data_IF_146326024068
#
_entry.id   IF_146326024068
#
_cell.length_a   1.000
_cell.length_b   1.000
_cell.length_c   1.000
_cell.angle_alpha   90.00
_cell.angle_beta   90.00
_cell.angle_gamma   90.00
#
_symmetry.space_group_name_H-M   'P 1'
#
loop_
_entity.id
_entity.type
_entity.pdbx_description
1 polymer ?
#
# COMPACT_ATOMS: atom_id res chain seq x y z
N UNK A 1 -29.50 -17.16 -1.37
CA UNK A 1 -30.43 -16.89 -2.29
C UNK A 1 -30.75 -15.47 -3.05
N UNK A 2 -31.72 -15.37 -4.00
CA UNK A 2 -31.40 -14.64 -4.40
C UNK A 2 -33.13 -14.58 -4.66
N UNK A 3 -33.52 -13.35 -4.34
CA UNK A 3 -35.15 -12.77 -4.92
C UNK A 3 -35.02 -12.40 -6.68
N UNK A 4 -35.83 -12.87 -7.50
CA UNK A 4 -36.07 -12.93 -8.71
C UNK A 4 -37.09 -12.60 -9.20
N UNK A 5 -38.49 -12.53 -8.62
CA UNK A 5 -39.79 -12.46 -9.08
C UNK A 5 -39.84 -10.96 -8.72
N UNK A 6 -39.45 -10.18 -9.16
CA UNK A 6 -39.77 -8.72 -9.05
C UNK A 6 -40.23 -8.34 -10.24
N UNK A 7 -40.34 -8.94 -11.16
CA UNK A 7 -41.29 -8.88 -12.65
C UNK A 7 -41.78 -10.25 -12.90
N UNK A 8 -42.99 -10.28 -13.86
CA UNK A 8 -43.83 -10.92 -14.49
C UNK A 8 -43.30 -12.31 -14.77
N UNK A 9 -41.95 -11.85 -15.79
CA UNK A 9 -41.14 -12.91 -16.73
C UNK A 9 -40.33 -13.71 -15.60
N UNK A 10 -40.22 -13.49 -14.24
CA UNK A 10 -39.12 -13.79 -13.45
C UNK A 10 -39.90 -14.75 -12.36
N UNK A 11 -41.09 -14.31 -12.38
CA UNK A 11 -42.24 -15.30 -11.65
C UNK A 11 -42.01 -17.05 -11.55
N UNK A 12 -41.86 -17.33 -10.41
CA UNK A 12 -41.66 -18.89 -10.54
C UNK A 12 -40.26 -19.27 -10.30
N UNK A 13 -38.98 -18.15 -10.57
CA UNK A 13 -37.70 -18.51 -10.57
C UNK A 13 -37.17 -18.02 -9.12
N UNK A 14 -36.07 -18.77 -8.77
CA UNK A 14 -35.27 -18.44 -7.69
C UNK A 14 -34.19 -18.60 -8.08
N UNK A 15 -32.75 -17.94 -7.54
CA UNK A 15 -31.41 -17.54 -7.83
C UNK A 15 -30.37 -18.08 -6.43
N UNK A 16 -29.47 -18.43 -7.38
CA UNK A 16 -28.65 -19.02 -6.00
C UNK A 16 -27.24 -18.35 -6.33
N UNK A 17 -26.62 -17.87 -6.15
CA UNK A 17 -25.31 -17.00 -6.65
C UNK A 17 -24.56 -18.02 -5.88
N UNK A 18 -22.77 -18.74 -6.28
CA UNK A 18 -21.83 -19.47 -5.66
C UNK A 18 -20.34 -18.60 -6.49
N UNK A 19 -19.69 -18.27 -5.25
CA UNK A 19 -18.09 -17.67 -5.86
C UNK A 19 -17.63 -19.29 -6.25
N UNK A 20 -16.49 -19.58 -7.54
CA UNK A 20 -15.67 -20.52 -7.74
C UNK A 20 -14.15 -20.02 -7.72
N UNK A 21 -13.05 -20.67 -7.86
CA UNK A 21 -11.89 -19.95 -8.14
C UNK A 21 -11.94 -20.16 -9.50
N UNK A 22 -11.09 -19.42 -9.73
CA UNK A 22 -10.62 -18.60 -11.10
C UNK A 22 -9.35 -19.08 -12.08
N UNK A 23 -8.78 -20.17 -11.04
CA UNK A 23 -7.66 -21.13 -11.49
C UNK A 23 -6.19 -20.29 -11.20
N UNK A 24 -5.44 -20.98 -11.66
CA UNK A 24 -3.74 -20.52 -11.19
C UNK A 24 -3.58 -19.17 -11.53
N UNK A 25 -3.00 -18.42 -10.47
CA UNK A 25 -2.49 -16.69 -10.35
C UNK A 25 -0.85 -17.07 -10.45
N UNK A 26 -0.58 -15.82 -10.56
CA UNK A 26 0.53 -15.03 -10.26
C UNK A 26 0.65 -14.28 -9.66
N UNK A 27 1.83 -14.02 -8.53
CA UNK A 27 1.88 -13.33 -7.42
C UNK A 27 3.61 -12.80 -7.20
N UNK A 28 3.94 -11.63 -7.31
CA UNK A 28 4.73 -10.59 -7.41
C UNK A 28 5.11 -9.93 -6.41
N UNK A 29 6.05 -10.12 -5.37
CA UNK A 29 5.96 -9.14 -4.19
C UNK A 29 7.54 -8.38 -4.19
N UNK A 30 7.43 -7.55 -3.87
CA UNK A 30 8.37 -6.42 -2.90
C UNK A 30 9.66 -6.75 -2.13
N UNK A 31 10.27 -6.18 -1.64
CA UNK A 31 11.65 -6.93 -0.76
C UNK A 31 11.05 -5.93 0.74
N UNK A 32 10.06 -5.21 0.85
CA UNK A 32 10.31 -4.70 2.19
C UNK A 32 9.48 -5.53 3.39
N UNK A 33 8.75 -5.89 3.03
CA UNK A 33 7.80 -6.94 3.53
C UNK A 33 8.02 -8.71 2.75
N UNK A 34 8.79 -9.18 2.92
CA UNK A 34 9.04 -10.26 2.67
C UNK A 34 7.72 -11.76 2.78
N UNK A 35 7.54 -11.53 4.26
CA UNK A 35 6.95 -12.37 4.63
C UNK A 35 5.38 -11.86 4.23
N UNK A 36 5.29 -10.68 4.24
CA UNK A 36 3.67 -10.52 4.99
C UNK A 36 3.21 -9.56 3.31
N UNK A 37 3.77 -9.32 2.97
CA UNK A 37 3.46 -9.17 1.38
C UNK A 37 3.37 -10.29 0.39
N UNK A 38 4.19 -11.39 0.77
CA UNK A 38 3.83 -12.63 0.12
C UNK A 38 2.44 -13.28 1.01
N UNK A 39 2.21 -13.42 1.76
CA UNK A 39 1.44 -13.99 2.84
C UNK A 39 -0.37 -13.36 2.38
N UNK A 40 -0.10 -12.31 2.32
CA UNK A 40 -1.32 -11.35 1.83
C UNK A 40 -1.92 -11.83 -0.01
N UNK A 41 -0.62 -12.43 -1.02
CA UNK A 41 -0.95 -13.11 -2.15
C UNK A 41 -1.41 -14.98 -1.89
N UNK A 42 -0.40 -15.27 -1.20
CA UNK A 42 -0.74 -16.56 -1.01
C UNK A 42 -1.99 -17.29 -0.14
N UNK A 43 -2.30 -16.69 1.30
CA UNK A 43 -3.39 -17.54 2.21
C UNK A 43 -4.69 -16.86 1.11
N UNK A 44 -4.85 -16.01 0.96
CA UNK A 44 -6.38 -15.74 0.22
C UNK A 44 -6.35 -16.53 -1.13
N UNK A 45 -5.59 -16.76 -1.62
CA UNK A 45 -5.34 -17.93 -2.80
C UNK A 45 -5.58 -19.46 -2.94
N UNK A 46 -4.53 -19.98 -1.51
CA UNK A 46 -4.99 -20.98 -0.99
C UNK A 46 -6.62 -21.58 -0.42
N UNK A 47 -7.19 -20.43 0.10
CA UNK A 47 -8.25 -20.29 0.90
C UNK A 47 -9.38 -20.42 -0.13
N UNK A 48 -8.89 -19.78 -1.61
CA UNK A 48 -10.10 -20.07 -2.40
C UNK A 48 -10.15 -21.16 -3.63
N UNK A 49 -9.23 -21.74 -3.20
CA UNK A 49 -8.42 -23.46 -3.69
C UNK A 49 -7.82 -22.82 -5.04
N UNK A 50 -7.37 -21.78 -5.70
CA UNK A 50 -6.13 -21.36 -6.50
C UNK A 50 -4.94 -21.52 -6.42
N UNK A 51 -4.59 -22.04 -7.05
CA UNK A 51 -2.70 -22.60 -7.29
C UNK A 51 -2.35 -21.10 -7.39
N UNK A 52 -1.29 -21.14 -7.14
CA UNK A 52 -0.04 -19.90 -7.06
C UNK A 52 1.15 -20.07 -6.90
N UNK A 53 1.40 -19.05 -8.35
CA UNK A 53 3.37 -19.16 -8.38
C UNK A 53 3.47 -17.43 -7.82
N UNK A 54 4.54 -17.67 -6.95
CA UNK A 54 5.20 -16.65 -6.02
C UNK A 54 6.54 -15.65 -6.75
N UNK A 55 6.83 -15.35 -7.50
CA UNK A 55 8.07 -14.50 -7.90
C UNK A 55 8.46 -13.84 -6.04
N UNK A 56 9.30 -13.89 -5.60
CA UNK A 56 9.91 -12.94 -4.53
C UNK A 56 10.75 -11.48 -4.82
N UNK A 57 11.06 -11.11 -4.14
CA UNK A 57 12.04 -9.93 -4.27
C UNK A 57 13.60 -10.45 -4.59
N UNK A 58 14.23 -10.18 -5.31
CA UNK A 58 15.80 -10.70 -6.22
C UNK A 58 16.08 -10.23 -4.75
N UNK A 59 16.31 -9.10 -3.68
CA UNK A 59 16.77 -8.64 -2.72
C UNK A 59 16.43 -9.73 -1.60
N UNK A 60 15.64 -10.51 -1.38
CA UNK A 60 14.85 -10.61 -0.14
C UNK A 60 13.64 -12.10 -0.73
N UNK A 61 15.03 -13.21 -1.10
CA UNK A 61 13.79 -14.54 -1.91
C UNK A 61 13.98 -15.64 -0.47
N UNK A 62 15.02 -15.57 0.74
CA UNK A 62 14.75 -16.35 1.62
C UNK A 62 13.22 -16.46 2.08
N UNK A 63 12.40 -15.52 2.60
CA UNK A 63 11.98 -15.65 3.10
C UNK A 63 10.57 -16.45 2.57
N UNK A 64 10.27 -16.00 1.51
CA UNK A 64 9.44 -16.69 0.97
C UNK A 64 9.39 -18.14 0.05
N UNK A 65 10.86 -18.67 -0.13
CA UNK A 65 11.44 -20.23 0.03
C UNK A 65 10.73 -20.56 1.51
N UNK A 66 11.67 -20.30 2.61
CA UNK A 66 10.56 -20.69 3.98
C UNK A 66 9.17 -21.09 3.90
N UNK A 67 8.62 -20.05 3.57
CA UNK A 67 7.07 -19.97 3.70
C UNK A 67 6.49 -21.55 2.23
N UNK A 68 7.25 -21.68 1.03
CA UNK A 68 6.85 -22.74 0.37
C UNK A 68 7.44 -23.68 0.79
N UNK A 69 8.44 -24.17 2.06
CA UNK A 69 8.68 -25.19 2.41
C UNK A 69 7.94 -25.51 3.99
N UNK A 70 7.31 -24.69 4.49
CA UNK A 70 6.35 -24.49 5.65
C UNK A 70 5.41 -25.25 5.04
N UNK A 71 4.52 -24.41 3.75
CA UNK A 71 3.24 -25.33 3.33
C UNK A 71 3.65 -26.67 2.55
N UNK A 72 4.67 -26.46 1.97
CA UNK A 72 4.67 -28.27 1.25
C UNK A 72 4.85 -29.14 2.59
N UNK A 73 5.32 -28.57 3.97
CA UNK A 73 5.33 -29.83 5.02
C UNK A 73 3.60 -29.78 5.41
N UNK A 74 2.87 -29.13 5.07
CA UNK A 74 1.54 -29.29 5.66
C UNK A 74 0.63 -30.38 4.54
N UNK A 75 -0.35 -30.09 5.14
CA UNK A 75 -1.64 -31.45 4.16
C UNK A 75 -1.69 -30.51 2.99
N UNK A 76 -1.31 -29.39 2.47
CA UNK A 76 -2.10 -28.58 1.37
C UNK A 76 -1.13 -29.30 -0.17
N UNK A 77 -2.44 -28.95 -0.82
CA UNK A 77 -2.48 -29.85 -2.15
C UNK A 77 -0.84 -30.07 -2.94
N UNK A 78 0.04 -31.07 -3.62
CA UNK A 78 0.79 -31.00 -4.37
C UNK A 78 0.63 -29.72 -5.31
N UNK A 79 1.50 -28.60 -5.39
CA UNK A 79 1.31 -27.54 -6.50
C UNK A 79 0.57 -26.85 -6.53
N UNK A 80 0.01 -26.51 -4.97
CA UNK A 80 -1.33 -25.42 -5.06
C UNK A 80 -0.54 -24.18 -4.61
N UNK A 81 1.25 -24.36 -3.65
CA UNK A 81 2.14 -23.04 -4.15
C UNK A 81 3.44 -23.50 -5.01
N UNK A 82 3.33 -22.56 -5.63
CA UNK A 82 4.94 -22.68 -5.93
C UNK A 82 5.45 -21.31 -5.82
N UNK A 83 7.48 -21.69 -5.26
CA UNK A 83 8.10 -20.36 -5.53
C UNK A 83 9.39 -20.35 -5.82
N UNK A 84 9.70 -19.60 -6.97
CA UNK A 84 10.03 -19.17 -8.39
C UNK A 84 10.93 -18.16 -8.00
N UNK A 85 12.16 -18.02 -7.03
CA UNK A 85 13.06 -16.72 -7.73
C UNK A 85 13.44 -16.75 -8.57
N UNK A 86 13.72 -15.81 -9.88
CA UNK A 86 13.92 -15.69 -11.00
C UNK A 86 14.34 -13.45 -10.93
N UNK A 87 15.04 -13.23 -11.93
CA UNK A 87 15.00 -12.21 -12.60
C UNK A 87 13.47 -11.46 -13.09
N UNK A 88 13.23 -10.19 -13.28
CA UNK A 88 11.99 -9.43 -13.94
C UNK A 88 12.35 -10.36 -15.00
N UNK A 89 13.34 -10.27 -16.00
CA UNK A 89 13.63 -11.07 -17.56
C UNK A 89 12.59 -12.40 -17.45
N UNK A 90 13.02 -13.17 -16.40
CA UNK A 90 12.65 -14.39 -16.84
C UNK A 90 11.17 -14.82 -15.98
N UNK A 91 10.41 -13.59 -15.29
CA UNK A 91 9.49 -13.59 -14.75
C UNK A 91 8.37 -13.17 -15.74
N UNK A 92 8.38 -12.89 -16.99
CA UNK A 92 7.73 -12.43 -18.54
C UNK A 92 6.40 -13.46 -18.24
N UNK A 93 6.71 -14.67 -18.53
CA UNK A 93 5.51 -15.79 -18.55
C UNK A 93 4.76 -15.34 -17.37
N UNK A 94 5.19 -15.36 -16.02
CA UNK A 94 4.22 -14.91 -15.09
C UNK A 94 2.81 -14.11 -15.36
N UNK A 95 3.51 -13.11 -16.39
CA UNK A 95 2.47 -11.94 -16.54
C UNK A 95 1.88 -12.09 -18.14
N UNK A 96 2.64 -13.05 -18.85
CA UNK A 96 1.74 -13.14 -20.30
C UNK A 96 0.76 -14.55 -20.53
N UNK A 97 1.54 -15.87 -19.97
CA UNK A 97 1.33 -16.93 -20.04
C UNK A 97 -0.38 -16.86 -19.79
N UNK A 98 -1.35 -17.29 -20.78
CA UNK A 98 -2.52 -17.30 -21.01
C UNK A 98 -3.12 -18.51 -19.89
N UNK A 99 -2.75 -19.21 -19.00
CA UNK A 99 -2.74 -20.21 -18.35
C UNK A 99 -3.63 -19.79 -17.05
N UNK A 100 -2.52 -19.06 -16.72
CA UNK A 100 -2.34 -18.21 -15.57
C UNK A 100 -3.82 -16.96 -15.72
N UNK A 101 -4.51 -16.51 -14.66
CA UNK A 101 -6.05 -15.97 -14.44
C UNK A 101 -5.85 -14.73 -13.80
N UNK A 102 -4.62 -14.87 -13.10
CA UNK A 102 -4.95 -13.25 -12.29
C UNK A 102 -2.69 -13.40 -12.04
N UNK A 103 -3.11 -11.79 -11.97
CA UNK A 103 -1.50 -11.22 -11.85
C UNK A 103 -1.92 -10.49 -10.58
N UNK A 104 -1.39 -10.52 -9.41
CA UNK A 104 -1.19 -10.20 -7.89
C UNK A 104 0.31 -9.35 -7.82
N UNK A 105 0.71 -8.38 -7.81
CA UNK A 105 1.81 -7.62 -8.21
C UNK A 105 1.30 -6.29 -7.09
N UNK A 106 2.59 -6.88 -6.29
CA UNK A 106 2.98 -5.08 -5.29
C UNK A 106 4.55 -5.01 -5.55
N UNK A 107 5.01 -3.37 -6.11
CA UNK A 107 6.00 -3.04 -6.27
C UNK A 107 5.69 -1.74 -6.43
N UNK A 108 6.99 -1.36 -7.56
CA UNK A 108 6.73 0.29 -8.23
C UNK A 108 6.24 0.22 -9.27
N UNK A 109 5.15 1.61 -9.34
CA UNK A 109 3.86 1.95 -10.37
C UNK A 109 4.61 1.71 -11.41
N UNK A 110 5.49 2.42 -12.13
CA UNK A 110 6.56 2.40 -13.93
C UNK A 110 6.31 0.36 -13.88
N UNK A 111 6.54 -0.45 -13.25
CA UNK A 111 6.39 -1.89 -13.24
C UNK A 111 4.88 -2.05 -12.93
N UNK A 112 4.54 -2.00 -12.36
CA UNK A 112 2.70 -2.47 -12.29
C UNK A 112 1.92 -1.90 -13.59
N UNK A 113 1.82 -0.84 -13.73
CA UNK A 113 1.22 -0.37 -14.65
C UNK A 113 1.58 -0.86 -16.33
N UNK A 114 2.99 -1.35 -16.24
CA UNK A 114 3.31 -2.05 -17.38
C UNK A 114 2.76 -3.77 -17.47
N UNK A 115 2.80 -4.54 -16.35
CA UNK A 115 2.39 -5.80 -16.11
C UNK A 115 1.20 -5.58 -16.60
N UNK A 116 0.05 -4.42 -16.17
CA UNK A 116 -1.64 -4.37 -16.31
C UNK A 116 -1.45 -4.06 -17.84
N UNK A 117 -0.74 -3.65 -18.74
CA UNK A 117 -0.95 -3.39 -20.12
C UNK A 117 -0.62 -4.65 -21.00
N UNK A 118 0.63 -5.80 -20.36
CA UNK A 118 0.91 -6.60 -20.68
C UNK A 118 0.12 -7.93 -20.43
N UNK A 119 -0.80 -7.98 -19.31
CA UNK A 119 -1.52 -8.94 -18.71
C UNK A 119 -2.72 -9.46 -19.64
N UNK A 120 -3.08 -8.83 -20.45
CA UNK A 120 -4.41 -9.05 -21.43
C UNK A 120 -5.66 -9.30 -20.78
N UNK A 121 -6.48 -10.25 -21.14
CA UNK A 121 -7.41 -10.64 -20.41
C UNK A 121 -7.63 -11.09 -18.65
N UNK A 122 -6.25 -11.43 -18.55
CA UNK A 122 -6.31 -11.77 -16.90
C UNK A 122 -6.79 -10.20 -16.01
N UNK A 123 -7.34 -10.71 -15.14
CA UNK A 123 -7.40 -10.12 -13.75
C UNK A 123 -5.75 -9.58 -13.05
N UNK A 124 -5.96 -8.08 -12.97
CA UNK A 124 -4.99 -7.51 -12.10
C UNK A 124 -5.00 -6.72 -10.74
N UNK A 125 -4.16 -7.16 -9.77
CA UNK A 125 -4.22 -6.40 -8.28
C UNK A 125 -3.06 -5.99 -8.55
N UNK A 126 -2.81 -4.43 -8.24
CA UNK A 126 -1.91 -3.57 -8.31
C UNK A 126 -1.94 -2.85 -6.86
N UNK A 127 -0.85 -3.15 -5.92
CA UNK A 127 -0.10 -2.17 -4.78
C UNK A 127 0.88 -1.55 -5.07
N UNK A 128 0.81 -0.11 -5.27
CA UNK A 128 2.18 0.47 -5.92
C UNK A 128 2.43 1.52 -4.85
N UNK A 129 3.47 2.35 -5.27
CA UNK A 129 3.84 3.46 -4.38
C UNK A 129 2.86 4.26 -3.50
N UNK A 130 3.47 4.98 -2.73
CA UNK A 130 2.67 6.47 -2.38
C UNK A 130 3.47 7.46 -2.03
N UNK A 131 2.79 8.96 -1.86
CA UNK A 131 3.33 9.87 -1.21
C UNK A 131 2.75 10.89 -0.13
N UNK A 132 2.72 9.55 0.61
CA UNK A 132 1.65 9.99 1.76
C UNK A 132 1.36 11.34 2.62
N UNK A 133 0.32 11.81 2.56
CA UNK A 133 0.14 13.16 3.23
C UNK A 133 -0.43 12.93 4.70
N UNK A 134 -0.04 14.13 5.47
CA UNK A 134 -0.85 14.04 6.75
C UNK A 134 -1.25 14.94 6.92
N UNK A 135 -2.54 15.86 7.29
CA UNK A 135 -2.73 16.97 7.90
C UNK A 135 -2.65 17.25 9.43
N UNK A 136 -2.16 18.22 9.96
CA UNK A 136 -2.23 18.51 11.36
C UNK A 136 -3.17 20.01 11.78
N UNK A 137 -4.16 19.69 12.25
CA UNK A 137 -5.29 21.05 12.57
C UNK A 137 -4.64 21.48 13.86
N UNK A 138 -5.24 22.92 14.23
CA UNK A 138 -5.11 23.65 15.17
C UNK A 138 -5.76 22.81 16.35
N UNK A 139 -6.61 21.97 16.07
CA UNK A 139 -7.24 21.21 17.31
C UNK A 139 -6.81 20.40 17.47
N UNK A 140 -5.67 19.62 16.98
CA UNK A 140 -5.03 18.79 17.34
C UNK A 140 -3.61 18.32 18.58
N UNK A 141 -3.55 17.22 19.00
CA UNK A 141 -2.54 17.41 20.12
C UNK A 141 -1.06 17.49 19.33
N UNK A 142 -0.53 18.18 19.91
CA UNK A 142 0.71 18.38 18.60
C UNK A 142 1.30 17.21 19.01
N UNK A 143 1.92 17.22 20.48
CA UNK A 143 2.87 15.68 20.84
C UNK A 143 2.66 14.58 20.17
N UNK A 144 1.23 14.48 20.37
CA UNK A 144 0.94 13.05 20.15
C UNK A 144 1.25 13.20 18.58
N UNK A 145 0.60 14.18 17.45
CA UNK A 145 0.62 14.25 16.41
C UNK A 145 2.22 14.01 15.85
N UNK A 146 2.98 15.03 16.88
CA UNK A 146 4.37 14.61 16.60
C UNK A 146 5.35 13.39 16.50
N UNK A 147 4.82 12.51 17.54
CA UNK A 147 5.19 10.96 17.54
C UNK A 147 4.89 10.65 16.89
N UNK A 148 3.73 10.20 16.73
CA UNK A 148 2.68 9.52 15.79
C UNK A 148 3.65 9.66 13.90
N UNK A 149 3.89 10.88 13.78
CA UNK A 149 4.16 11.26 11.77
C UNK A 149 5.83 10.86 12.24
N UNK A 150 6.44 10.95 13.92
CA UNK A 150 8.04 10.99 13.06
C UNK A 150 8.14 9.33 12.90
N UNK A 151 7.58 8.18 13.76
CA UNK A 151 7.30 7.24 13.88
C UNK A 151 7.09 6.29 12.40
N UNK A 152 5.90 7.23 11.62
CA UNK A 152 5.19 6.60 10.22
C UNK A 152 5.95 7.36 8.87
N UNK A 153 7.16 8.23 9.52
CA UNK A 153 7.90 8.56 8.69
C UNK A 153 9.01 7.73 8.20
N UNK A 154 9.46 7.62 9.48
CA UNK A 154 11.28 6.76 9.82
C UNK A 154 11.10 5.32 9.64
N UNK A 155 10.24 4.71 10.71
CA UNK A 155 10.14 3.44 10.71
C UNK A 155 10.39 2.25 9.45
N UNK A 156 11.42 1.80 9.68
CA UNK A 156 11.42 0.69 8.39
C UNK A 156 12.35 1.59 7.29
N UNK A 157 13.35 2.45 8.16
CA UNK A 157 13.73 3.59 6.91
C UNK A 157 13.34 4.09 5.66
N UNK A 158 11.69 4.23 6.33
CA UNK A 158 11.05 5.09 5.37
C UNK A 158 10.37 4.43 4.13
N UNK A 159 11.23 2.84 3.99
CA UNK A 159 10.74 1.58 3.09
C UNK A 159 9.28 1.13 2.70
N UNK A 160 8.33 1.98 2.88
CA UNK A 160 7.16 1.57 3.06
C UNK A 160 6.18 2.18 2.27
N UNK A 161 5.33 1.92 1.24
CA UNK A 161 4.20 1.95 0.48
C UNK A 161 3.17 3.33 1.02
N UNK A 162 2.74 3.36 2.40
CA UNK A 162 2.10 4.21 3.26
C UNK A 162 3.00 5.23 4.28
N UNK A 163 4.73 5.17 4.16
CA UNK A 163 5.41 6.04 4.67
C UNK A 163 4.73 7.28 4.34
N UNK A 164 4.91 8.70 5.59
CA UNK A 164 4.45 10.00 5.75
C UNK A 164 5.66 10.50 5.04
N UNK A 165 5.34 11.09 4.46
CA UNK A 165 6.58 11.79 3.05
C UNK A 165 6.32 13.42 3.39
N UNK A 166 5.23 13.92 3.39
CA UNK A 166 4.49 15.07 3.50
C UNK A 166 3.94 15.70 5.01
N UNK A 167 3.73 16.26 5.67
CA UNK A 167 2.71 17.05 6.51
C UNK A 167 2.58 18.43 6.62
N UNK A 168 1.48 19.14 6.25
CA UNK A 168 1.23 20.16 6.07
C UNK A 168 0.46 20.73 8.06
N UNK A 169 1.13 21.10 8.34
CA UNK A 169 0.73 21.76 9.75
C UNK A 169 0.06 23.44 9.99
N UNK A 170 -1.19 23.27 10.41
CA UNK A 170 -1.85 24.73 10.73
C UNK A 170 -0.99 25.81 11.45
N UNK A 171 -0.42 26.91 10.49
CA UNK A 171 0.67 28.05 10.43
C UNK A 171 0.74 28.42 12.51
N UNK A 172 -0.71 28.33 12.86
CA UNK A 172 -0.71 28.91 14.58
C UNK A 172 -0.13 27.35 15.73
N UNK A 173 0.12 26.60 14.91
CA UNK A 173 0.67 25.22 15.60
C UNK A 173 2.34 25.31 14.89
N UNK A 174 2.89 25.32 14.04
CA UNK A 174 4.17 25.22 13.31
C UNK A 174 4.93 25.13 14.39
N UNK A 175 5.42 25.96 14.66
CA UNK A 175 6.53 25.80 15.58
C UNK A 175 6.77 24.96 16.46
N UNK A 176 5.40 25.09 17.28
CA UNK A 176 5.71 23.82 18.14
C UNK A 176 5.31 22.90 18.19
N UNK A 177 4.45 22.13 16.57
CA UNK A 177 4.86 21.07 16.25
C UNK A 177 6.30 20.65 15.58
N UNK A 178 7.14 21.38 15.08
CA UNK A 178 8.39 21.25 14.53
C UNK A 178 9.54 20.71 15.96
N UNK A 179 9.31 22.03 16.79
CA UNK A 179 10.04 21.62 18.08
C UNK A 179 9.79 20.05 18.57
N UNK A 180 8.60 19.59 18.37
CA UNK A 180 8.07 18.61 19.24
C UNK A 180 8.68 16.94 18.21
N UNK A 181 8.76 17.41 16.62
CA UNK A 181 9.29 16.53 15.70
C UNK A 181 10.12 16.38 15.86
N UNK A 182 11.19 17.29 15.78
CA UNK A 182 12.77 17.11 16.18
C UNK A 182 13.34 16.45 17.23
N UNK A 183 12.55 16.50 18.32
CA UNK A 183 12.83 15.74 19.56
C UNK A 183 12.51 14.26 19.52
N UNK A 184 11.07 13.92 19.30
CA UNK A 184 10.84 12.43 18.81
C UNK A 184 11.78 11.85 17.95
N UNK A 185 12.03 12.68 16.28
CA UNK A 185 12.74 12.15 15.47
C UNK A 185 14.40 11.92 15.99
N UNK A 186 14.92 12.92 17.34
CA UNK A 186 16.20 12.38 17.70
C UNK A 186 16.09 11.26 18.43
N UNK A 187 15.24 10.72 19.03
CA UNK A 187 14.83 8.90 19.45
C UNK A 187 15.58 7.93 18.57
N UNK A 188 15.21 8.25 17.25
CA UNK A 188 16.00 7.33 16.16
C UNK A 188 16.66 7.09 16.80
N UNK A 189 17.15 5.75 16.80
CA UNK A 189 18.43 4.64 16.25
C UNK A 189 18.73 4.01 15.23
N UNK A 190 19.73 4.74 14.12
CA UNK A 190 20.41 3.97 13.27
C UNK A 190 21.74 2.97 13.79
N UNK A 191 21.51 1.39 13.04
CA UNK A 191 22.54 0.68 13.13
C UNK A 191 22.29 -0.40 12.55
N UNK A 192 22.92 -1.90 13.09
CA UNK A 192 22.69 -2.87 12.84
C UNK A 192 21.49 -3.55 13.55
N UNK A 193 20.00 -3.89 12.53
CA UNK A 193 19.04 -4.32 12.52
C UNK A 193 19.15 -5.76 13.67
N UNK A 194 20.18 -6.09 13.72
CA UNK A 194 20.06 -7.08 14.89
C UNK A 194 19.84 -6.84 16.18
N UNK A 195 20.58 -5.29 16.52
CA UNK A 195 21.14 -4.81 18.00
C UNK A 195 18.86 -4.08 18.37
N UNK A 196 18.58 -5.01 19.70
CA UNK A 196 17.95 -4.44 19.85
C UNK A 196 17.11 -3.17 20.50
N UNK A 197 18.91 -2.14 20.39
CA UNK A 197 18.18 -0.93 20.53
C UNK A 197 18.43 0.23 19.24
N UNK A 198 18.49 -0.37 18.20
CA UNK A 198 17.89 -0.31 16.77
C UNK A 198 16.71 0.06 16.63
N UNK A 199 15.89 1.25 16.04
CA UNK A 199 15.03 1.65 15.75
C UNK A 199 14.85 1.74 14.20
N UNK A 200 15.82 1.99 13.72
CA UNK A 200 15.86 2.13 12.31
C UNK A 200 17.23 1.49 11.73
N UNK A 201 16.91 0.32 10.87
CA UNK A 201 17.91 -0.08 9.85
C UNK A 201 18.17 0.55 8.26
N UNK A 202 19.31 0.05 8.18
CA UNK A 202 19.72 0.46 6.60
C UNK A 202 18.54 0.27 5.78
N UNK A 203 18.86 1.87 4.26
CA UNK A 203 17.93 1.39 3.06
C UNK A 203 18.65 -0.05 2.54
N UNK A 204 18.03 -1.19 1.66
CA UNK A 204 17.90 -2.11 1.36
C UNK A 204 19.41 -2.13 0.55
N UNK A 205 20.07 -1.23 -0.46
CA UNK A 205 20.90 -1.08 -0.44
C UNK A 205 21.74 0.12 -0.73
N UNK A 206 22.64 0.62 -1.17
CA UNK A 206 23.40 1.98 -1.68
C UNK A 206 23.01 2.75 -2.43
N UNK A 207 22.66 1.94 -3.34
CA UNK A 207 22.26 2.98 -5.16
C UNK A 207 20.56 3.32 -4.17
N UNK A 208 19.51 3.30 -3.55
CA UNK A 208 18.96 3.71 -3.32
C UNK A 208 19.35 4.56 -1.84
N UNK A 209 20.10 4.57 -1.42
CA UNK A 209 20.08 5.69 -0.57
C UNK A 209 21.12 7.13 -1.14
N UNK A 210 22.09 6.44 -1.91
CA UNK A 210 22.58 7.52 -3.26
C UNK A 210 21.52 8.59 -3.27
N UNK A 211 20.27 7.59 -4.09
CA UNK A 211 19.31 8.42 -4.71
C UNK A 211 18.17 9.10 -3.78
N UNK A 212 18.42 9.06 -2.48
CA UNK A 212 17.52 9.95 -1.20
C UNK A 212 18.37 11.30 -1.51
N UNK A 213 19.53 10.78 -1.10
CA UNK A 213 20.75 11.94 -0.77
C UNK A 213 21.24 13.28 -2.07
N UNK A 214 20.85 12.21 -3.41
CA UNK A 214 20.80 12.78 -4.39
C UNK A 214 19.74 14.28 -4.46
N UNK A 215 18.19 13.49 -3.84
CA UNK A 215 17.21 14.46 -3.87
C UNK A 215 17.28 15.39 -2.98
N UNK A 216 17.62 15.15 -1.72
CA UNK A 216 17.81 15.88 -0.57
C UNK A 216 19.01 17.12 -0.93
N UNK A 217 20.28 17.07 -1.57
CA UNK A 217 20.98 17.83 -2.01
C UNK A 217 20.25 18.84 -3.21
N UNK A 218 19.37 18.47 -4.11
CA UNK A 218 18.47 18.74 -5.39
C UNK A 218 18.17 19.74 -4.63
N UNK A 219 17.46 19.33 -3.63
CA UNK A 219 16.13 20.60 -2.77
C UNK A 219 16.97 21.43 -1.80
N UNK A 220 18.05 21.22 -1.16
CA UNK A 220 18.93 22.29 -0.89
C UNK A 220 19.52 23.63 -1.74
N UNK A 221 20.13 22.91 -2.70
CA UNK A 221 20.36 23.64 -3.58
C UNK A 221 19.23 24.55 -4.31
N UNK A 222 17.65 24.14 -4.28
CA UNK A 222 16.81 25.06 -4.53
C UNK A 222 16.28 25.99 -3.62
N UNK A 223 16.72 25.92 -2.03
CA UNK A 223 16.31 26.66 -1.06
C UNK A 223 16.27 25.81 0.06
N UNK A 224 15.87 24.50 -0.10
CA UNK A 224 14.76 23.87 1.35
C UNK A 224 16.27 23.94 2.16
N UNK A 225 15.87 23.93 3.30
CA UNK A 225 16.32 23.56 4.74
C UNK A 225 16.47 22.27 5.46
N UNK A 226 17.30 21.93 5.90
CA UNK A 226 17.14 20.64 6.62
C UNK A 226 17.33 21.08 7.72
N UNK A 227 16.57 20.40 8.87
CA UNK A 227 16.12 20.46 10.45
C UNK A 227 16.79 19.45 10.98
N UNK A 228 17.22 18.07 10.68
CA UNK A 228 17.66 16.84 11.21
C UNK A 228 18.04 16.16 9.95
N UNK A 229 18.87 15.68 10.29
CA UNK A 229 19.86 14.26 9.05
C UNK A 229 20.48 14.89 8.35
N UNK A 230 20.42 14.22 6.70
CA UNK A 230 21.17 14.75 5.67
C UNK A 230 21.95 14.24 4.69
N UNK A 231 23.30 13.55 5.90
CA UNK A 231 24.59 12.79 6.14
C UNK A 231 24.30 11.42 5.84
N UNK A 232 24.55 10.98 4.96
CA UNK A 232 24.48 9.08 4.08
C UNK A 232 25.61 8.18 4.75
N UNK A 233 25.51 7.77 5.54
CA UNK A 233 27.69 6.78 5.94
C UNK A 233 26.71 5.42 5.13
N UNK A 234 27.02 5.12 3.65
CA UNK A 234 26.78 3.82 3.15
C UNK A 234 25.32 3.69 2.50
N UNK A 235 24.70 2.71 3.07
CA UNK A 235 23.47 2.33 2.96
C UNK A 235 22.21 3.38 4.12
N UNK A 236 23.23 3.75 4.72
CA UNK A 236 22.55 4.44 6.27
C UNK A 236 22.14 5.85 5.51
N UNK A 237 20.79 5.94 5.68
CA UNK A 237 20.25 7.74 5.54
C UNK A 237 19.58 7.96 7.07
N UNK A 238 19.62 9.00 7.76
CA UNK A 238 19.49 9.02 8.81
C UNK A 238 17.95 9.75 8.94
N UNK A 239 17.06 9.58 9.33
CA UNK A 239 15.64 10.18 9.70
C UNK A 239 15.93 11.91 9.34
N UNK A 240 15.38 12.57 8.57
CA UNK A 240 16.31 13.93 7.75
C UNK A 240 14.02 14.59 7.75
N UNK A 241 14.76 15.74 7.82
CA UNK A 241 13.44 16.60 7.74
C UNK A 241 13.85 18.11 7.26
N UNK A 242 12.81 17.95 6.07
CA UNK A 242 13.25 19.26 5.33
C UNK A 242 11.83 20.18 5.41
N UNK A 243 12.33 21.06 5.32
CA UNK A 243 11.05 22.63 5.17
C UNK A 243 11.43 23.56 4.10
N UNK A 244 10.77 24.20 3.46
CA UNK A 244 10.72 25.23 2.51
C UNK A 244 11.16 24.49 1.03
N UNK A 245 10.89 23.03 0.62
CA UNK A 245 10.79 22.06 -0.46
C UNK A 245 10.19 22.54 -1.71
N UNK A 246 10.44 23.14 -2.67
CA UNK A 246 10.02 22.92 -3.83
C UNK A 246 9.17 22.13 -4.35
N UNK A 247 7.32 22.07 -4.51
CA UNK A 247 6.58 20.79 -4.54
C UNK A 247 7.39 20.22 -5.50
N UNK A 248 7.94 20.79 -6.74
CA UNK A 248 7.65 20.08 -8.26
C UNK A 248 9.09 19.45 -7.95
N UNK A 249 10.35 19.03 -7.14
CA UNK A 249 11.00 18.49 -6.82
C UNK A 249 10.65 16.84 -6.87
N UNK A 250 11.55 16.23 -7.17
CA UNK A 250 11.30 14.42 -6.96
C UNK A 250 11.18 14.01 -5.43
N UNK A 251 12.20 14.93 -4.28
CA UNK A 251 11.71 14.55 -3.06
C UNK A 251 10.34 15.50 -2.42
N UNK A 252 9.20 15.96 -3.30
CA UNK A 252 8.11 16.08 -2.83
C UNK A 252 7.69 15.54 -3.62
N UNK A 253 7.36 15.35 -4.85
CA UNK A 253 6.16 14.97 -5.73
C UNK A 253 6.63 13.13 -6.29
N UNK A 254 7.64 12.77 -5.75
CA UNK A 254 7.92 11.37 -6.37
C UNK A 254 7.62 10.75 -5.02
N UNK A 255 7.34 9.16 -4.64
CA UNK A 255 7.79 8.34 -3.54
C UNK A 255 9.31 8.34 -3.53
N UNK A 256 9.70 9.03 -2.62
CA UNK A 256 11.27 8.72 -1.75
C UNK A 256 11.60 7.35 -1.78
N UNK A 257 10.66 7.05 -0.74
CA UNK A 257 11.03 5.17 -0.27
C UNK A 257 12.36 5.12 0.71
N UNK A 258 12.12 5.95 1.38
CA UNK A 258 13.34 6.61 2.40
C UNK A 258 12.92 7.22 3.63
N UNK A 259 13.92 7.94 4.44
CA UNK A 259 13.50 8.60 5.67
C UNK A 259 13.79 9.29 5.62
N UNK A 260 12.80 10.00 4.47
CA UNK A 260 12.64 11.36 4.27
C UNK A 260 11.11 12.60 4.91
N UNK A 261 11.15 13.32 5.46
CA UNK A 261 9.86 14.16 5.84
C UNK A 261 10.02 15.56 5.42
N UNK A 262 9.10 15.66 4.61
CA UNK A 262 8.90 17.43 4.43
C UNK A 262 7.45 18.09 5.45
N UNK A 263 7.92 19.03 5.73
CA UNK A 263 6.84 19.59 6.55
C UNK A 263 6.47 21.38 6.18
N UNK A 264 5.34 21.36 6.13
CA UNK A 264 4.70 22.43 5.31
C UNK A 264 3.72 23.37 6.43
N UNK A 265 3.75 24.60 6.74
CA UNK A 265 2.60 25.42 6.96
C UNK A 265 1.53 25.45 6.08
N UNK A 266 0.18 25.90 6.69
CA UNK A 266 -0.70 26.30 6.09
C UNK A 266 -2.26 26.59 6.83
N UNK A 267 -2.84 27.96 6.18
CA UNK A 267 -4.20 28.70 6.95
C UNK A 267 -4.89 28.16 6.94
N UNK A 268 -5.25 27.98 5.77
CA UNK A 268 -6.90 27.17 4.72
C UNK A 268 -6.87 25.82 4.58
N UNK A 269 -8.00 25.15 5.48
CA UNK A 269 -8.00 23.73 5.65
C UNK A 269 -8.13 22.81 4.19
N UNK A 270 -8.76 23.42 3.31
CA UNK A 270 -9.35 22.91 2.00
C UNK A 270 -7.77 23.37 1.10
N UNK A 271 -6.92 24.33 1.18
CA UNK A 271 -5.76 24.73 0.37
C UNK A 271 -4.68 23.04 1.15
N UNK A 272 -4.92 22.83 2.45
CA UNK A 272 -4.43 21.41 2.45
C UNK A 272 -4.77 20.32 2.00
N UNK A 273 -6.10 20.01 2.46
CA UNK A 273 -6.61 19.22 1.19
C UNK A 273 -6.08 19.21 -0.31
N UNK A 274 -6.02 20.34 -0.50
CA UNK A 274 -5.33 20.43 -2.25
C UNK A 274 -4.01 20.16 -2.56
N UNK A 275 -3.08 20.35 -1.43
CA UNK A 275 -1.97 20.01 -1.23
C UNK A 275 -1.57 18.50 -1.24
N UNK A 276 -2.25 17.90 -0.34
CA UNK A 276 -2.23 16.34 -0.58
C UNK A 276 -2.51 15.76 -1.46
N UNK A 277 -3.32 16.36 -2.06
CA UNK A 277 -3.62 15.62 -3.25
C UNK A 277 -3.10 16.00 -4.88
N UNK A 278 -2.14 16.49 -4.53
CA UNK A 278 -1.29 17.32 -5.82
C UNK A 278 0.00 16.53 -5.36
N UNK A 279 -0.66 15.35 -6.25
CA UNK A 279 0.54 13.87 -6.52
C UNK A 279 0.11 13.39 -7.42
N UNK A 280 0.62 12.42 -8.24
CA UNK A 280 0.02 11.23 -8.89
C UNK A 280 -0.13 10.24 -8.05
N UNK A 281 -0.01 10.12 -7.03
CA UNK A 281 0.15 8.78 -5.56
C UNK A 281 -1.76 9.22 -5.08
N UNK A 282 -2.11 7.86 -4.32
CA UNK A 282 -3.58 8.15 -3.50
C UNK A 282 -3.45 6.70 -2.89
N UNK A 283 -2.88 6.33 -2.15
CA UNK A 283 -2.60 5.37 -1.36
C UNK A 283 -3.55 5.42 0.19
N UNK A 284 -2.72 6.18 1.06
CA UNK A 284 -3.30 6.64 1.82
C UNK A 284 -3.43 8.06 2.73
N UNK A 285 -3.59 8.63 3.58
CA UNK A 285 -3.26 9.71 3.90
C UNK A 285 -3.71 9.85 5.32
N UNK A 286 -3.11 10.65 6.22
CA UNK A 286 -3.98 10.93 7.77
C UNK A 286 -4.33 12.50 7.67
N UNK A 287 -5.05 12.81 9.06
CA UNK A 287 -5.59 14.25 9.42
C UNK A 287 -6.16 13.83 10.88
N UNK A 288 -4.97 14.79 11.85
CA UNK A 288 -5.55 15.15 12.92
C UNK A 288 -6.13 15.88 12.88
N UNK A 289 -7.41 16.05 13.73
CA UNK A 289 -8.62 17.19 14.11
C UNK A 289 -9.42 16.37 15.00
N UNK A 290 -9.86 17.40 15.96
CA UNK A 290 -10.86 17.04 16.80
C UNK A 290 -12.52 17.32 16.53
N UNK A 291 -12.43 18.26 14.92
CA UNK A 291 -13.33 18.46 14.67
C UNK A 291 -14.44 17.50 13.54
N UNK A 292 -15.10 17.00 13.43
CA UNK A 292 -16.07 15.79 13.28
C UNK A 292 -16.41 16.34 11.43
N UNK A 293 -17.13 17.55 11.57
CA UNK A 293 -17.03 18.31 9.47
C UNK A 293 -15.68 18.27 9.20
N UNK A 294 -14.51 18.49 9.69
CA UNK A 294 -13.19 18.65 9.40
C UNK A 294 -12.67 17.30 8.81
N UNK A 295 -12.92 16.64 10.03
CA UNK A 295 -12.79 14.52 9.18
C UNK A 295 -13.38 14.05 8.11
N UNK A 296 -14.75 14.68 8.01
CA UNK A 296 -16.04 13.85 7.15
C UNK A 296 -15.34 14.65 5.97
N UNK A 297 -15.63 16.27 5.77
CA UNK A 297 -15.08 16.91 4.76
C UNK A 297 -13.32 16.10 4.17
N UNK A 298 -12.79 16.19 4.71
CA UNK A 298 -11.41 15.24 4.43
C UNK A 298 -11.84 14.04 3.21
N UNK A 299 -12.55 13.26 4.30
CA UNK A 299 -12.78 11.95 3.80
C UNK A 299 -13.27 12.07 2.63
N UNK A 300 -14.60 13.17 2.38
CA UNK A 300 -15.03 13.18 0.86
C UNK A 300 -14.23 14.22 -0.24
N UNK A 301 -13.37 14.43 0.31
CA UNK A 301 -12.28 15.27 -0.23
C UNK A 301 -10.88 15.04 -1.11
N UNK A 302 -10.60 14.16 -0.05
CA UNK A 302 -8.90 13.81 -0.33
C UNK A 302 -9.11 12.23 -1.32
N UNK A 303 -8.17 12.44 -2.47
CA UNK A 303 -8.50 11.09 -3.64
C UNK A 303 -7.18 10.05 -2.98
N UNK A 304 -7.63 9.52 -2.37
CA UNK A 304 -7.00 8.27 -1.78
C UNK A 304 -7.71 6.89 -1.61
N UNK A 305 -7.22 5.94 -1.29
CA UNK A 305 -7.65 4.83 -1.41
C UNK A 305 -8.02 4.63 0.41
N UNK A 306 -7.44 5.23 1.31
CA UNK A 306 -8.14 5.55 2.56
C UNK A 306 -7.47 6.95 3.63
N UNK A 307 -8.23 7.45 4.39
CA UNK A 307 -7.86 8.48 5.21
C UNK A 307 -8.33 8.16 6.21
N UNK A 308 -7.67 8.12 7.29
CA UNK A 308 -6.83 7.88 9.33
C UNK A 308 -6.96 9.28 9.51
N UNK A 309 -8.00 8.74 10.32
CA UNK A 309 -8.79 10.43 11.10
C UNK A 309 -7.68 10.02 12.87
N UNK A 310 -7.12 11.28 13.42
CA UNK A 310 -6.19 11.10 14.79
C UNK A 310 -5.10 9.56 14.39
N UNK A 311 -4.69 9.40 13.30
CA UNK A 311 -3.71 8.59 13.35
C UNK A 311 -2.90 8.53 12.00
N UNK A 312 -1.74 7.76 11.82
CA UNK A 312 -0.79 8.19 10.60
C UNK A 312 -1.19 6.74 9.27
N UNK A 313 -1.25 7.55 8.27
CA UNK A 313 -1.60 6.59 7.08
C UNK A 313 -0.62 5.00 7.08
N UNK A 314 0.07 5.08 8.26
CA UNK A 314 0.71 3.97 8.40
C UNK A 314 0.05 2.71 8.78
N UNK A 315 -1.45 2.99 9.06
CA UNK A 315 -2.16 2.21 10.17
C UNK A 315 -2.94 1.20 9.20
N UNK A 316 -2.68 0.02 9.52
CA UNK A 316 -3.14 -1.40 8.39
C UNK A 316 -3.30 -2.71 9.29
N UNK A 317 -5.13 -2.92 8.79
CA UNK A 317 -5.05 -4.06 9.38
C UNK A 317 -5.64 -5.24 7.96
N UNK A 318 -5.49 -5.81 8.49
CA UNK A 318 -5.90 -7.26 7.42
C UNK A 318 -7.34 -7.10 6.59
N UNK A 319 -8.62 -7.22 7.75
CA UNK A 319 -9.89 -7.06 7.20
C UNK A 319 -10.26 -5.96 6.94
N UNK A 320 -9.83 -4.59 6.80
CA UNK A 320 -9.92 -3.28 5.98
C UNK A 320 -9.77 -3.67 4.47
N UNK A 321 -10.15 -2.89 3.82
CA UNK A 321 -9.89 -2.59 2.32
C UNK A 321 -8.38 -2.01 2.08
N UNK A 322 -8.03 -2.36 1.80
CA UNK A 322 -6.31 -1.72 1.33
C UNK A 322 -5.98 -0.98 -0.04
N UNK A 323 -6.18 -0.48 -0.68
CA UNK A 323 -5.45 -0.08 -1.95
C UNK A 323 -5.48 1.12 -2.69
N UNK A 324 -4.77 1.59 -3.36
CA UNK A 324 -4.55 3.08 -4.13
C UNK A 324 -5.64 3.06 -4.86
N UNK A 325 -5.55 4.66 -5.05
CA UNK A 325 -6.38 5.61 -6.34
C UNK A 325 -5.08 5.60 -7.43
N UNK A 326 -5.12 6.70 -8.39
CA UNK A 326 -4.21 7.46 -9.24
C UNK A 326 -3.09 6.14 -9.73
N UNK A 327 -1.95 6.66 -9.46
CA UNK A 327 -0.86 5.46 -9.60
C UNK A 327 -0.61 4.86 -8.37
N UNK A 328 -0.98 4.74 -7.16
CA UNK A 328 -1.25 4.19 -6.11
C UNK A 328 -1.73 2.11 -6.43
N UNK A 329 -2.62 2.25 -7.62
CA UNK A 329 -3.00 1.03 -7.59
C UNK A 329 -4.05 0.49 -8.43
N UNK A 330 -4.42 -0.68 -8.34
CA UNK A 330 -5.62 -1.05 -9.34
C UNK A 330 -6.59 -2.17 -8.39
N UNK A 331 -7.76 -2.00 -8.01
CA UNK A 331 -8.21 -3.24 -6.93
C UNK A 331 -7.75 -2.90 -5.62
N UNK A 332 -8.02 -3.94 -5.13
CA UNK A 332 -8.15 -3.79 -3.57
C UNK A 332 -7.44 -5.25 -2.53
N UNK A 333 -6.95 -5.03 -2.36
CA UNK A 333 -6.18 -6.14 -0.82
C UNK A 333 -6.98 -5.91 0.40
N UNK A 334 -6.81 -6.69 1.08
CA UNK A 334 -7.49 -7.18 2.86
C UNK A 334 -8.34 -8.61 2.25
N UNK A 335 -8.65 -9.64 3.97
CA UNK A 335 -8.87 -10.61 3.08
C UNK A 335 -10.15 -10.70 2.33
N UNK A 336 -11.26 -10.31 2.41
CA UNK A 336 -12.68 -9.68 2.04
C UNK A 336 -12.31 -9.31 0.08
N UNK A 337 -11.61 -8.77 0.44
CA UNK A 337 -11.40 -7.69 -1.34
C UNK A 337 -10.50 -9.28 -1.55
N UNK A 338 -9.79 -9.61 -1.50
CA UNK A 338 -8.64 -10.56 -1.99
C UNK A 338 -9.23 -11.70 -2.47
N UNK A 339 -10.13 -12.67 -1.47
CA UNK A 339 -11.06 -13.41 -1.75
C UNK A 339 -12.28 -13.58 -3.06
N UNK A 340 -12.69 -12.00 -3.23
CA UNK A 340 -13.57 -11.49 -4.58
C UNK A 340 -12.93 -11.37 -5.51
N UNK A 341 -11.68 -10.93 -5.61
CA UNK A 341 -10.90 -11.50 -6.65
C UNK A 341 -10.45 -12.22 -7.24
N UNK A 342 -9.98 -13.22 -6.66
CA UNK A 342 -9.51 -14.45 -6.41
C UNK A 342 -10.62 -15.38 -6.83
N UNK A 343 -12.39 -15.17 -7.22
CA UNK A 343 -13.02 -16.04 -7.33
C UNK A 343 -13.97 -15.40 -8.44
N UNK A 344 -15.02 -16.07 -9.07
CA UNK A 344 -15.81 -15.68 -9.72
C UNK A 344 -17.13 -15.84 -9.80
N UNK A 345 -18.00 -15.42 -9.47
CA UNK A 345 -19.49 -15.39 -9.11
C UNK A 345 -20.31 -16.10 -10.05
N UNK A 346 -21.29 -17.38 -9.86
CA UNK A 346 -21.98 -18.49 -11.03
C UNK A 346 -23.10 -18.14 -10.12
N UNK A 347 -24.16 -17.88 -11.00
CA UNK A 347 -25.76 -18.03 -10.97
C UNK A 347 -26.45 -19.27 -11.54
N UNK A 348 -26.89 -19.93 -10.42
CA UNK A 348 -28.18 -20.75 -10.94
C UNK A 348 -29.10 -20.15 -10.83
N UNK A 349 -30.18 -20.83 -11.68
CA UNK A 349 -31.37 -20.03 -11.84
C UNK A 349 -32.55 -21.18 -11.65
N UNK A 350 -33.60 -21.66 -10.83
CA UNK A 350 -34.39 -22.58 -11.27
C UNK A 350 -35.77 -22.11 -11.07
N UNK A 351 -36.50 -22.68 -12.36
CA UNK A 351 -37.95 -22.16 -12.63
C UNK A 351 -38.92 -23.35 -12.22
N UNK A 352 -39.24 -22.97 -11.28
CA UNK A 352 -40.60 -23.56 -9.91
C UNK A 352 -41.64 -23.88 -10.98
N UNK A 353 -42.22 -23.23 -12.03
CA UNK A 353 -43.34 -23.06 -12.68
C UNK A 353 -43.32 -24.69 -13.79
N UNK A 354 -42.49 -25.54 -13.45
CA UNK A 354 -41.87 -26.88 -15.01
C UNK A 354 -42.30 -27.81 -14.12
N UNK A 355 -42.75 -27.86 -12.69
CA UNK A 355 -42.76 -29.19 -11.74
C UNK A 355 -44.16 -29.43 -11.41
N UNK A 356 -45.11 -28.17 -12.22
CA UNK A 356 -46.59 -28.32 -11.71
C UNK A 356 -46.95 -28.63 -13.43
N UNK A 357 -46.33 -28.53 -14.23
CA UNK A 357 -47.02 -29.34 -15.59
C UNK A 357 -47.18 -30.94 -16.04
N UNK A 358 -46.76 -31.88 -14.76
CA UNK A 358 -46.63 -33.51 -15.01
C UNK A 358 -47.43 -34.20 -14.02
N UNK A 359 -48.07 -33.26 -13.32
CA UNK A 359 -49.32 -34.08 -12.37
C UNK A 359 -50.60 -33.41 -13.10
N UNK A 360 -51.38 -34.33 -14.19
CA UNK A 360 -52.71 -34.31 -14.46
C UNK A 360 -53.08 -35.85 -14.96
#
# INVERSE_FOLDING_TARGET
>A
MLTLDITQSAHGKAGLTRRFPIGPIAGISPFNFPLNLVAHKVAPALACGNPIIIKPASSTPLTALLLGEIVQNTQAIEGSLSVLPCTSENATPLVEDPRLKMVTFTGSPNVGWDIKKRAGRKKVVLELGGNAGVIVELDAEIDLAAKKIAFGAFVYSGQVCISIQRVYVHASKYDDFLESLINETKAFRSGDPLDDNVTMGPMIDRRNAERIESWVNEAVAEGAKILIGGNRDNNYYPPTILTNVNPNLPVACSEAFGPILIVNSYTNFNDAIKAVNNTDFGLQAGVFTNNMNKALGAFNQLDVGGVVINDIPTFRVDNMPYGGVKDSGFGREGIKYSLREMTEIKLLVYNHLLENENIT
#
